data_IF_897540328730
#
_entry.id   IF_897540328730
#
_cell.length_a   1.000
_cell.length_b   1.000
_cell.length_c   1.000
_cell.angle_alpha   90.00
_cell.angle_beta   90.00
_cell.angle_gamma   90.00
#
_symmetry.space_group_name_H-M   'P 1'
#
loop_
_entity.id
_entity.type
_entity.pdbx_description
1 polymer ?
#
# COMPACT_ATOMS: atom_id res chain seq x y z
N UNK A 1 10.10 5.25 -14.39
CA UNK A 1 10.64 4.14 -14.14
C UNK A 1 12.49 4.07 -15.31
N UNK A 2 13.63 3.70 -14.54
CA UNK A 2 14.49 4.00 -15.94
C UNK A 2 14.40 2.43 -16.69
N UNK A 3 14.51 2.59 -18.19
CA UNK A 3 14.76 1.83 -18.90
C UNK A 3 16.14 1.10 -18.59
N UNK A 4 16.77 0.08 -18.78
CA UNK A 4 18.04 -0.30 -19.43
C UNK A 4 18.31 -0.24 -20.86
N UNK A 5 19.17 0.07 -21.02
CA UNK A 5 19.91 0.27 -22.90
C UNK A 5 19.50 -1.38 -23.50
N UNK A 6 18.93 -1.34 -24.12
CA UNK A 6 18.48 -0.01 -25.39
C UNK A 6 17.05 0.43 -25.34
N UNK A 7 16.31 -0.06 -24.06
CA UNK A 7 15.15 0.60 -23.80
C UNK A 7 15.13 1.89 -23.48
N UNK A 8 14.12 2.79 -23.70
CA UNK A 8 13.76 4.15 -23.20
C UNK A 8 13.30 4.11 -21.62
N UNK A 9 13.39 4.84 -20.88
CA UNK A 9 12.73 5.18 -19.96
C UNK A 9 11.40 5.45 -20.20
N UNK A 10 10.54 5.14 -18.72
CA UNK A 10 9.18 5.15 -19.09
C UNK A 10 8.44 6.22 -17.96
N UNK A 11 7.48 7.05 -18.04
CA UNK A 11 6.79 8.13 -17.20
C UNK A 11 5.45 7.51 -16.57
N UNK A 12 5.03 7.45 -15.60
CA UNK A 12 3.40 7.28 -14.97
C UNK A 12 3.28 8.32 -14.33
N UNK A 13 1.34 8.52 -14.56
CA UNK A 13 0.76 9.30 -13.78
C UNK A 13 0.52 8.50 -12.52
N UNK A 14 0.20 8.88 -11.40
CA UNK A 14 0.19 8.11 -9.95
C UNK A 14 -0.61 8.73 -9.15
N UNK A 15 -1.39 8.32 -8.96
CA UNK A 15 -2.35 8.74 -7.31
C UNK A 15 -1.67 7.64 -6.38
N UNK A 16 -1.59 7.79 -4.79
CA UNK A 16 -1.25 6.90 -4.09
C UNK A 16 -2.05 7.28 -2.61
N UNK A 17 -2.38 6.50 -1.95
CA UNK A 17 -3.08 6.07 -0.75
C UNK A 17 -2.55 5.28 0.04
N UNK A 18 -2.37 5.53 1.60
CA UNK A 18 -2.73 4.91 2.44
C UNK A 18 -3.94 4.36 3.48
N UNK A 19 -4.24 3.43 3.46
CA UNK A 19 -5.12 2.79 4.15
C UNK A 19 -5.04 2.37 5.25
N UNK A 20 -5.77 2.10 6.89
CA UNK A 20 -5.80 0.98 7.84
C UNK A 20 -6.39 0.15 7.88
N UNK A 21 -6.42 -0.85 8.54
CA UNK A 21 -7.56 -1.73 9.06
C UNK A 21 -6.79 -2.34 10.07
N UNK A 22 -7.70 -2.50 11.19
CA UNK A 22 -7.59 -3.08 12.67
C UNK A 22 -8.63 -4.26 12.14
N UNK A 23 -8.22 -5.25 12.52
CA UNK A 23 -9.01 -6.52 12.52
C UNK A 23 -9.08 -6.86 13.99
N UNK A 24 -10.41 -6.70 14.83
CA UNK A 24 -11.04 -6.85 15.85
C UNK A 24 -10.98 -8.54 15.88
N UNK A 25 -10.65 -9.45 16.70
CA UNK A 25 -10.43 -10.56 16.86
C UNK A 25 -12.17 -11.36 16.61
N UNK A 26 -12.35 -12.14 15.93
CA UNK A 26 -13.62 -13.06 15.79
C UNK A 26 -14.61 -13.33 16.91
N UNK A 27 -15.70 -12.85 17.30
CA UNK A 27 -15.68 -13.53 18.55
C UNK A 27 -16.15 -15.38 18.36
N UNK A 28 -14.85 -15.60 18.58
CA UNK A 28 -15.09 -17.60 18.85
C UNK A 28 -16.49 -18.24 19.10
N UNK A 29 -17.15 -18.57 18.45
CA UNK A 29 -18.32 -19.28 18.71
C UNK A 29 -17.24 -20.83 18.92
N UNK A 30 -17.28 -20.60 20.56
CA UNK A 30 -16.75 -21.73 21.48
C UNK A 30 -17.04 -22.05 22.47
N UNK A 31 -17.80 -22.98 22.90
CA UNK A 31 -18.52 -22.78 24.77
C UNK A 31 -16.65 -23.51 24.57
N UNK A 32 -17.25 -22.61 26.41
CA UNK A 32 -16.77 -23.52 28.09
C UNK A 32 -15.11 -23.20 28.20
N UNK A 33 -15.48 -22.60 29.09
CA UNK A 33 -14.42 -22.70 30.50
C UNK A 33 -12.80 -21.90 29.76
N UNK A 34 -12.37 -21.19 30.94
CA UNK A 34 -11.11 -20.64 30.97
C UNK A 34 -10.33 -19.48 30.40
N UNK A 35 -10.08 -17.97 31.23
CA UNK A 35 -9.91 -17.08 30.24
C UNK A 35 -8.35 -17.00 30.29
N UNK A 36 -8.08 -17.24 28.44
CA UNK A 36 -7.14 -16.61 28.26
C UNK A 36 -7.21 -15.48 26.81
N UNK A 37 -7.94 -14.56 27.59
CA UNK A 37 -7.92 -13.45 26.17
C UNK A 37 -7.18 -12.89 25.58
N UNK A 38 -6.39 -13.47 24.39
CA UNK A 38 -5.34 -13.42 23.29
C UNK A 38 -6.27 -12.44 22.53
N UNK A 39 -6.22 -11.03 22.55
CA UNK A 39 -6.62 -10.34 21.43
C UNK A 39 -5.52 -10.42 20.54
N UNK A 40 -5.67 -11.15 19.46
CA UNK A 40 -5.03 -11.11 18.35
C UNK A 40 -5.39 -9.84 17.21
N UNK A 41 -5.39 -8.79 17.85
CA UNK A 41 -5.64 -7.36 16.95
C UNK A 41 -4.39 -7.92 15.81
N UNK A 42 -5.00 -8.15 14.53
CA UNK A 42 -4.34 -7.83 13.22
C UNK A 42 -4.33 -6.57 13.05
N UNK A 43 -3.15 -5.61 12.88
CA UNK A 43 -2.95 -4.76 12.29
C UNK A 43 -2.52 -4.79 10.74
N UNK A 44 -3.61 -3.96 9.67
CA UNK A 44 -2.65 -4.41 8.40
C UNK A 44 -2.95 -2.49 8.05
N UNK A 45 -1.48 -2.59 7.27
CA UNK A 45 -1.32 -1.01 6.62
C UNK A 45 -1.47 -1.28 4.67
N UNK A 46 -2.03 -0.65 4.35
CA UNK A 46 -2.23 -0.87 2.73
C UNK A 46 -1.36 1.05 2.17
N UNK A 47 -0.34 0.37 1.58
CA UNK A 47 -0.26 1.68 0.66
C UNK A 47 -0.07 1.55 -0.62
N UNK A 48 -1.25 1.90 -1.51
CA UNK A 48 -1.61 1.77 -2.77
C UNK A 48 -1.53 2.92 -4.00
N UNK A 49 -0.93 2.17 -4.88
CA UNK A 49 -0.66 3.49 -5.76
C UNK A 49 -1.52 2.88 -7.27
N UNK A 50 -2.08 3.97 -8.34
CA UNK A 50 -2.40 3.79 -9.12
C UNK A 50 -2.51 4.53 -9.90
N UNK A 51 -2.60 4.12 -11.43
CA UNK A 51 -2.81 5.59 -12.75
C UNK A 51 -3.89 6.09 -12.61
N UNK A 52 -3.87 7.67 -13.14
CA UNK A 52 -5.48 8.79 -12.99
C UNK A 52 -4.80 8.73 -14.33
N UNK A 53 -5.81 9.47 -14.95
CA UNK A 53 -6.21 9.65 -16.18
C UNK A 53 -5.12 10.84 -17.10
N UNK A 54 -4.36 11.07 -18.02
CA UNK A 54 -4.00 12.29 -19.02
C UNK A 54 -4.59 13.09 -18.72
N UNK A 55 -6.02 12.95 -18.70
CA UNK A 55 -7.19 14.24 -18.92
C UNK A 55 -7.08 14.89 -18.01
N UNK A 56 -6.94 14.76 -16.81
CA UNK A 56 -6.37 15.38 -14.65
C UNK A 56 -5.51 16.21 -14.96
N UNK A 57 -4.73 16.03 -15.90
CA UNK A 57 -3.37 16.94 -16.15
C UNK A 57 -3.18 17.90 -17.45
N UNK A 58 -4.27 17.78 -18.35
CA UNK A 58 -4.53 18.67 -19.67
C UNK A 58 -4.04 20.31 -19.28
N UNK A 59 -4.92 20.95 -17.87
CA UNK A 59 -4.25 22.17 -17.60
C UNK A 59 -2.97 22.37 -17.24
N UNK A 60 -1.80 21.29 -17.14
CA UNK A 60 -1.10 22.01 -16.89
C UNK A 60 0.19 21.99 -18.20
N UNK A 61 1.28 22.87 -18.26
CA UNK A 61 1.96 22.56 -19.30
C UNK A 61 2.84 21.55 -19.00
N UNK A 62 3.08 20.40 -20.01
CA UNK A 62 3.47 18.93 -20.34
C UNK A 62 4.75 18.98 -20.05
N UNK A 63 5.66 20.37 -19.83
CA UNK A 63 7.37 20.60 -20.11
C UNK A 63 7.90 20.52 -18.81
N UNK A 64 6.35 20.79 -17.95
CA UNK A 64 6.95 20.91 -16.35
C UNK A 64 6.92 19.22 -15.54
N UNK A 65 6.53 18.73 -16.23
CA UNK A 65 6.26 17.27 -15.55
C UNK A 65 6.50 16.19 -16.11
N UNK A 66 6.59 16.19 -18.04
CA UNK A 66 7.19 15.24 -18.68
C UNK A 66 8.14 16.31 -19.78
N UNK A 67 9.22 16.84 -19.18
CA UNK A 67 10.06 17.56 -19.77
C UNK A 67 11.00 16.55 -21.12
N UNK A 68 10.90 15.02 -20.54
CA UNK A 68 11.72 14.40 -21.28
C UNK A 68 11.11 13.94 -22.46
N UNK A 69 9.69 14.15 -22.12
CA UNK A 69 8.72 13.14 -23.40
C UNK A 69 8.64 11.75 -23.08
N UNK A 70 8.91 11.45 -21.83
CA UNK A 70 8.81 10.36 -21.59
C UNK A 70 7.71 9.41 -22.21
N UNK A 71 7.65 8.07 -22.89
CA UNK A 71 6.42 7.44 -23.07
C UNK A 71 5.79 6.94 -21.43
N UNK A 72 4.41 7.29 -21.73
CA UNK A 72 3.90 7.57 -20.44
C UNK A 72 2.62 5.81 -20.34
N UNK A 73 3.09 5.03 -19.62
CA UNK A 73 3.06 3.89 -19.18
C UNK A 73 1.94 3.87 -18.48
N UNK A 74 0.82 2.67 -17.76
CA UNK A 74 -0.41 2.76 -16.78
C UNK A 74 -0.08 1.54 -15.67
N UNK A 75 0.38 2.20 -14.46
CA UNK A 75 0.02 1.40 -12.96
C UNK A 75 -1.76 1.26 -12.98
N UNK A 76 -1.70 -0.14 -13.41
CA UNK A 76 -2.98 -0.90 -12.79
C UNK A 76 -3.39 -0.93 -11.35
N UNK A 77 -2.16 -1.38 -10.60
CA UNK A 77 -1.93 -1.59 -9.05
C UNK A 77 -0.83 -1.16 -8.68
N UNK A 78 0.29 -0.86 -7.62
CA UNK A 78 1.32 -1.36 -6.98
C UNK A 78 1.07 -0.74 -5.70
N UNK A 79 0.87 -2.29 -4.97
CA UNK A 79 0.04 -2.32 -3.67
C UNK A 79 1.33 -2.54 -2.17
N UNK A 80 1.41 -2.00 -1.53
CA UNK A 80 2.21 -2.96 -0.37
C UNK A 80 1.09 -2.98 0.97
N UNK A 81 1.32 -4.10 1.91
CA UNK A 81 0.16 -4.79 2.53
C UNK A 81 1.35 -4.98 3.44
N UNK A 82 1.36 -4.37 4.21
CA UNK A 82 2.22 -4.57 6.03
C UNK A 82 1.10 -5.03 6.91
N UNK A 83 1.38 -6.33 7.74
CA UNK A 83 0.71 -7.02 8.40
C UNK A 83 1.58 -6.93 9.77
N UNK A 84 1.11 -7.10 10.58
CA UNK A 84 1.96 -7.17 12.14
C UNK A 84 1.21 -8.53 12.05
N UNK A 85 2.90 -9.22 12.72
CA UNK A 85 2.81 -10.28 13.56
C UNK A 85 2.83 -10.37 15.17
N UNK A 86 1.80 -10.74 15.46
CA UNK A 86 1.90 -10.87 16.61
C UNK A 86 3.15 -11.92 17.56
N UNK A 87 3.92 -11.66 17.78
CA UNK A 87 4.91 -12.84 18.50
C UNK A 87 4.45 -13.71 19.72
N UNK A 88 3.32 -13.51 20.03
CA UNK A 88 2.46 -14.34 21.38
C UNK A 88 1.31 -15.11 20.42
N UNK A 89 1.18 -15.10 19.21
CA UNK A 89 -0.15 -15.74 19.04
C UNK A 89 0.45 -17.64 18.11
N UNK A 90 -0.31 -17.84 18.03
CA UNK A 90 -0.29 -19.41 17.75
C UNK A 90 0.84 -20.04 17.18
N UNK A 91 1.65 -19.19 15.93
CA UNK A 91 2.86 -19.58 16.23
C UNK A 91 3.99 -18.88 16.64
N UNK A 92 4.67 -19.36 17.43
CA UNK A 92 5.57 -18.79 18.11
C UNK A 92 6.52 -17.76 18.00
N UNK A 93 7.02 -16.52 17.21
CA UNK A 93 7.37 -15.72 16.70
C UNK A 93 8.31 -15.13 18.07
N UNK A 94 9.94 -15.51 17.97
CA UNK A 94 10.54 -14.76 19.14
C UNK A 94 10.60 -13.20 19.26
N UNK A 95 9.92 -12.62 18.19
CA UNK A 95 10.41 -11.31 18.02
C UNK A 95 9.21 -10.67 17.10
N UNK A 96 8.71 -9.10 17.37
CA UNK A 96 7.53 -8.62 16.78
C UNK A 96 7.87 -8.21 15.33
N UNK A 97 7.30 -8.77 14.24
CA UNK A 97 7.59 -9.49 13.05
C UNK A 97 6.71 -8.53 12.29
N UNK A 98 6.90 -7.74 10.85
CA UNK A 98 5.99 -7.72 9.74
C UNK A 98 5.61 -8.20 8.33
N UNK A 99 5.00 -8.77 8.20
CA UNK A 99 4.38 -9.38 6.85
C UNK A 99 4.59 -8.40 5.90
N UNK A 100 4.99 -8.49 5.17
CA UNK A 100 5.48 -7.19 4.02
C UNK A 100 5.29 -7.77 2.82
N UNK A 101 3.54 -7.79 1.83
CA UNK A 101 3.31 -8.50 0.54
C UNK A 101 3.28 -7.40 -0.20
N UNK A 102 3.50 -7.45 -1.59
CA UNK A 102 3.47 -6.28 -2.64
C UNK A 102 3.28 -7.54 -4.25
N UNK A 103 2.09 -6.02 -4.72
CA UNK A 103 1.27 -6.49 -5.58
C UNK A 103 1.33 -5.43 -6.71
N UNK A 104 2.19 -5.63 -8.19
CA UNK A 104 2.37 -4.99 -8.70
C UNK A 104 1.48 -5.59 -9.72
N UNK A 105 1.47 -4.42 -10.74
CA UNK A 105 0.27 -4.79 -12.48
C UNK A 105 0.76 -3.59 -12.74
N UNK A 106 1.55 -3.54 -13.95
CA UNK A 106 2.04 -2.51 -15.01
C UNK A 106 2.31 -2.44 -16.37
N UNK A 107 1.46 -1.94 -16.68
CA UNK A 107 1.05 -1.25 -18.28
C UNK A 107 2.37 -0.65 -18.94
N UNK A 108 3.62 -0.68 -19.53
CA UNK A 108 4.83 0.08 -19.93
C UNK A 108 4.56 0.66 -21.04
N UNK A 109 3.35 0.91 -21.71
CA UNK A 109 3.39 1.53 -23.11
C UNK A 109 4.16 1.00 -24.30
N UNK A 110 4.38 0.16 -24.69
CA UNK A 110 4.48 -0.55 -25.97
C UNK A 110 5.21 -1.95 -25.75
N UNK A 111 6.09 -2.14 -26.63
CA UNK A 111 6.52 -3.75 -26.34
C UNK A 111 7.79 -3.88 -25.65
N UNK A 112 7.59 -5.04 -24.76
CA UNK A 112 8.41 -5.18 -23.68
C UNK A 112 8.69 -6.54 -24.25
N UNK A 113 10.10 -6.58 -24.88
CA UNK A 113 10.51 -8.05 -24.68
C UNK A 113 10.83 -8.91 -23.67
N UNK A 114 10.59 -10.67 -24.01
CA UNK A 114 10.11 -11.63 -22.91
C UNK A 114 11.33 -11.57 -21.72
N UNK A 115 12.57 -11.30 -21.98
CA UNK A 115 13.50 -11.31 -21.33
C UNK A 115 13.62 -9.98 -20.17
N UNK A 116 12.97 -9.20 -20.83
CA UNK A 116 12.80 -7.90 -20.04
C UNK A 116 12.07 -8.04 -19.11
N UNK A 117 10.58 -8.49 -19.44
CA UNK A 117 9.59 -8.96 -18.91
C UNK A 117 10.14 -9.68 -17.14
N UNK A 118 10.44 -10.58 -17.72
CA UNK A 118 11.43 -11.52 -17.03
C UNK A 118 12.03 -11.14 -15.95
N UNK A 119 13.32 -10.16 -15.81
CA UNK A 119 14.42 -9.56 -15.51
C UNK A 119 13.52 -8.33 -14.66
N UNK A 120 12.30 -7.94 -14.80
CA UNK A 120 11.74 -6.97 -14.13
C UNK A 120 11.01 -7.64 -12.81
N UNK A 121 10.37 -8.79 -13.46
CA UNK A 121 9.91 -9.62 -12.29
C UNK A 121 10.62 -10.32 -11.40
N UNK A 122 11.63 -10.43 -11.93
CA UNK A 122 13.27 -11.39 -11.28
C UNK A 122 13.67 -10.15 -9.92
N UNK A 123 13.15 -8.75 -10.54
CA UNK A 123 14.19 -7.80 -9.38
C UNK A 123 12.88 -7.11 -8.22
N UNK A 124 11.35 -7.92 -8.58
CA UNK A 124 10.11 -7.33 -7.47
C UNK A 124 10.24 -8.00 -5.76
N UNK A 125 10.54 -9.22 -5.85
CA UNK A 125 11.30 -10.06 -4.68
C UNK A 125 12.60 -8.82 -4.28
N UNK A 126 13.45 -8.62 -4.89
CA UNK A 126 14.31 -7.72 -4.29
C UNK A 126 14.11 -6.68 -3.39
N UNK A 127 12.99 -5.35 -3.90
CA UNK A 127 11.88 -4.47 -3.44
C UNK A 127 12.17 -4.56 -1.99
N UNK A 128 11.62 -5.96 -1.79
CA UNK A 128 11.21 -6.22 -0.08
C UNK A 128 12.62 -6.03 0.61
N UNK A 129 13.92 -6.82 0.27
CA UNK A 129 14.55 -6.79 0.96
C UNK A 129 15.79 -5.17 0.76
N UNK A 130 15.56 -4.35 0.12
CA UNK A 130 15.96 -3.29 -0.07
C UNK A 130 15.30 -2.29 0.91
N UNK A 131 13.98 -2.94 0.55
CA UNK A 131 13.09 -1.79 1.93
C UNK A 131 13.71 -2.19 3.19
N UNK A 132 13.41 -3.53 3.29
CA UNK A 132 14.05 -4.05 4.72
C UNK A 132 15.52 -3.32 5.27
N UNK A 133 16.57 -3.52 4.25
CA UNK A 133 17.81 -3.20 4.08
C UNK A 133 17.70 -1.33 4.79
N UNK A 134 16.97 -0.70 3.87
CA UNK A 134 16.96 0.89 4.19
C UNK A 134 16.48 0.88 5.29
N UNK A 135 15.24 0.52 5.96
CA UNK A 135 14.64 1.18 7.65
C UNK A 135 15.91 0.14 8.06
N UNK A 136 16.47 -0.85 7.99
CA UNK A 136 17.61 -0.79 8.83
C UNK A 136 18.64 -0.14 9.54
N UNK A 137 18.98 0.30 8.10
CA UNK A 137 19.73 0.99 8.27
C UNK A 137 19.84 2.80 8.36
N UNK A 138 17.95 3.49 8.99
CA UNK A 138 18.14 4.29 9.41
C UNK A 138 18.17 4.65 10.76
N UNK A 139 18.55 5.80 11.68
CA UNK A 139 18.85 5.78 12.80
C UNK A 139 19.12 7.28 13.31
N UNK A 140 18.13 7.30 14.15
CA UNK A 140 17.18 6.82 14.54
C UNK A 140 15.92 6.69 13.42
N UNK A 141 15.14 5.42 14.06
CA UNK A 141 13.80 5.06 13.10
C UNK A 141 13.32 6.35 12.99
N UNK A 142 12.83 6.87 11.70
CA UNK A 142 11.92 8.07 11.12
C UNK A 142 10.89 7.59 12.23
N UNK A 143 10.73 7.95 13.29
CA UNK A 143 9.41 8.23 13.78
C UNK A 143 8.48 9.47 12.59
N UNK A 144 7.62 8.77 11.95
CA UNK A 144 6.97 9.57 11.18
C UNK A 144 5.89 9.75 12.52
N UNK A 145 5.19 11.01 12.26
CA UNK A 145 4.21 11.43 12.76
C UNK A 145 3.26 10.92 12.00
N UNK A 146 2.42 9.88 11.91
CA UNK A 146 1.70 8.96 10.39
C UNK A 146 1.39 10.18 10.12
N UNK A 147 1.23 10.22 8.89
CA UNK A 147 0.64 11.03 7.74
C UNK A 147 -1.08 10.71 8.39
N UNK A 148 -2.23 11.60 8.33
CA UNK A 148 -2.78 11.04 9.02
C UNK A 148 -3.96 10.15 7.91
N UNK A 149 -4.55 9.09 9.05
CA UNK A 149 -4.77 8.27 8.53
C UNK A 149 -5.71 8.60 7.06
N UNK A 150 -5.12 7.84 5.69
CA UNK A 150 -5.93 8.79 4.76
C UNK A 150 -7.22 8.00 4.77
N UNK A 151 -7.75 6.59 5.35
CA UNK A 151 -8.86 6.28 5.27
C UNK A 151 -8.55 5.08 6.20
N UNK A 152 -9.76 4.89 7.31
CA UNK A 152 -9.77 3.82 8.03
C UNK A 152 -10.55 3.02 7.28
N UNK A 153 -10.11 1.77 7.30
CA UNK A 153 -10.82 0.16 6.78
C UNK A 153 -11.60 0.17 7.91
N UNK A 154 -13.34 -0.26 7.44
CA UNK A 154 -13.98 -1.22 8.27
C UNK A 154 -14.76 -1.94 7.55
N UNK A 155 -14.96 -3.20 8.06
CA UNK A 155 -15.48 -3.98 8.12
C UNK A 155 -17.20 -3.61 7.92
N UNK A 156 -18.08 -4.04 6.54
CA UNK A 156 -19.02 -4.30 6.73
C UNK A 156 -20.18 -5.03 7.52
N UNK A 157 -20.70 -4.79 8.40
CA UNK A 157 -21.56 -5.74 9.73
C UNK A 157 -22.79 -6.53 9.08
N UNK A 158 -22.95 -6.55 7.72
CA UNK A 158 -24.11 -6.97 7.02
C UNK A 158 -23.84 -8.36 6.70
N UNK A 159 -24.68 -9.56 7.05
CA UNK A 159 -24.79 -10.61 6.36
C UNK A 159 -25.45 -10.63 5.01
N UNK A 160 -24.35 -9.93 3.68
CA UNK A 160 -24.66 -10.19 2.21
C UNK A 160 -23.50 -10.36 1.44
N UNK A 161 -23.16 -11.87 1.01
CA UNK A 161 -22.22 -12.47 -0.16
C UNK A 161 -22.28 -11.71 -1.27
N UNK A 162 -23.05 -10.46 -1.47
CA UNK A 162 -23.23 -10.21 -2.88
C UNK A 162 -23.49 -8.66 -2.43
N UNK A 163 -22.63 -7.96 -1.68
CA UNK A 163 -22.30 -6.54 -1.77
C UNK A 163 -20.90 -6.36 -1.80
N UNK A 164 -20.62 -5.88 -2.89
CA UNK A 164 -19.47 -5.22 -3.63
C UNK A 164 -19.56 -3.89 -3.93
N UNK A 165 -20.45 -3.50 -2.94
CA UNK A 165 -20.50 -1.70 -2.90
C UNK A 165 -19.64 -1.06 -1.91
N UNK A 166 -18.89 -1.09 -2.04
CA UNK A 166 -17.62 0.03 -1.04
C UNK A 166 -18.39 1.46 -0.95
N UNK A 167 -18.72 2.03 0.28
CA UNK A 167 -18.49 3.44 0.65
C UNK A 167 -18.01 3.65 1.58
N UNK A 168 -17.52 5.06 0.70
CA UNK A 168 -16.35 5.67 1.42
C UNK A 168 -17.31 7.21 2.68
N UNK A 169 -17.22 7.09 3.74
CA UNK A 169 -17.86 7.63 4.55
C UNK A 169 -16.80 8.64 5.03
N UNK A 170 -16.87 9.77 5.26
CA UNK A 170 -16.32 10.98 5.50
C UNK A 170 -16.14 11.07 7.48
N UNK A 171 -15.36 10.60 8.23
CA UNK A 171 -15.01 10.11 9.39
C UNK A 171 -15.44 11.42 10.32
N UNK A 172 -14.95 12.81 9.91
CA UNK A 172 -15.44 13.87 10.87
C UNK A 172 -16.09 15.09 9.77
N UNK A 173 -17.16 15.67 10.38
CA UNK A 173 -17.69 16.50 9.52
C UNK A 173 -17.50 17.58 9.68
N UNK A 174 -16.73 18.76 11.14
CA UNK A 174 -15.98 19.96 10.38
C UNK A 174 -14.65 19.35 11.93
N UNK A 175 -13.40 19.67 11.02
CA UNK A 175 -12.65 20.02 12.86
C UNK A 175 -11.47 20.62 11.24
N UNK A 176 -11.33 22.15 11.00
CA UNK A 176 -10.64 22.51 11.08
C UNK A 176 -10.17 23.56 12.31
N UNK A 177 -9.36 22.79 12.97
CA UNK A 177 -8.52 23.34 13.88
C UNK A 177 -7.11 24.23 13.05
N UNK A 178 -7.40 25.15 12.78
CA UNK A 178 -6.87 26.32 13.07
C UNK A 178 -6.78 27.32 14.65
N UNK A 179 -5.27 26.50 15.35
CA UNK A 179 -4.92 27.53 16.12
C UNK A 179 -3.59 28.28 16.13
N UNK A 180 -3.95 29.57 15.66
CA UNK A 180 -2.78 30.65 15.53
C UNK A 180 -2.46 30.76 17.08
N UNK A 181 -0.96 30.48 17.13
CA UNK A 181 -0.29 31.15 18.44
C UNK A 181 1.31 31.71 17.44
#
# INVERSE_FOLDING_TARGET
>A
MKGGFPFRDRGFFLASLTARESIAPAPSRRNTSEAEQSSDTRAAIFCVAASFSPDSVSSFAASKYNSYILPVGRVFVDGWILETLDPYGAENFAIPSTRCTRIVAVDYAGSIPAAVNSMINGMLPKSILAVETYIKGLSPAPTIRLPAVGISLAQSTGDSLVQTSWSLKRRDPIECWFSDV
#
